data_IF_576679025660
#
_entry.id   IF_576679025660
#
_cell.length_a   1.000
_cell.length_b   1.000
_cell.length_c   1.000
_cell.angle_alpha   90.00
_cell.angle_beta   90.00
_cell.angle_gamma   90.00
#
_symmetry.space_group_name_H-M   'P 1'
#
loop_
_entity.id
_entity.type
_entity.pdbx_description
1 polymer ?
#
# COMPACT_ATOMS: atom_id res chain seq x y z
N UNK A 1 -4.61 19.90 27.25
CA UNK A 1 -5.69 19.54 27.42
C UNK A 1 -5.65 18.34 26.30
N UNK A 2 -5.16 17.64 26.50
CA UNK A 2 -5.07 15.81 25.31
C UNK A 2 -6.54 15.60 24.86
N UNK A 3 -7.27 15.76 24.39
CA UNK A 3 -8.49 14.99 23.75
C UNK A 3 -7.64 13.68 23.48
N UNK A 4 -8.31 12.66 24.31
CA UNK A 4 -7.94 11.34 23.98
C UNK A 4 -9.18 10.81 22.63
N UNK A 5 -8.37 9.85 21.51
CA UNK A 5 -8.75 9.63 20.52
C UNK A 5 -9.63 8.28 20.97
N UNK A 6 -10.81 8.18 21.05
CA UNK A 6 -11.97 7.38 20.96
C UNK A 6 -11.56 5.80 20.64
N UNK A 7 -10.64 5.86 19.75
CA UNK A 7 -10.02 4.54 19.02
C UNK A 7 -8.54 4.83 18.53
N UNK A 8 -8.06 3.63 18.79
CA UNK A 8 -6.64 3.94 18.43
C UNK A 8 -5.55 4.75 16.81
N UNK A 9 -5.18 5.19 16.55
CA UNK A 9 -4.43 5.54 15.70
C UNK A 9 -4.72 4.64 14.46
N UNK A 10 -4.41 4.32 13.65
CA UNK A 10 -4.86 3.25 12.59
C UNK A 10 -2.83 3.08 12.07
N UNK A 11 -2.53 2.12 11.90
CA UNK A 11 -1.05 1.35 11.99
C UNK A 11 -1.07 2.30 10.54
N UNK A 12 -1.63 2.07 9.25
CA UNK A 12 -1.47 2.33 8.20
C UNK A 12 -2.47 3.25 7.17
N UNK A 13 -2.11 3.88 6.38
CA UNK A 13 -2.52 4.96 5.62
C UNK A 13 -3.09 4.51 4.02
N UNK A 14 -3.69 4.52 3.97
CA UNK A 14 -5.07 3.79 2.71
C UNK A 14 -4.32 5.22 1.18
N UNK A 15 -4.04 5.16 0.12
CA UNK A 15 -3.60 5.97 -0.65
C UNK A 15 -4.96 5.79 -2.22
N UNK A 16 -6.18 6.81 -2.12
CA UNK A 16 -6.92 6.07 -2.74
C UNK A 16 -7.63 7.24 -3.88
N UNK A 17 -7.77 6.84 -5.09
CA UNK A 17 -8.20 7.79 -6.28
C UNK A 17 -8.26 7.52 -7.67
N UNK A 18 -8.44 8.30 -8.44
CA UNK A 18 -8.69 7.96 -10.58
C UNK A 18 -6.92 7.24 -10.59
N UNK A 19 -7.47 6.47 -11.92
CA UNK A 19 -6.33 5.70 -12.45
C UNK A 19 -5.41 7.22 -13.07
N UNK A 20 -4.68 6.91 -12.57
CA UNK A 20 -3.35 8.23 -13.48
C UNK A 20 -3.13 8.77 -12.05
N UNK A 21 -3.78 9.29 -11.33
CA UNK A 21 -3.76 10.41 -10.31
C UNK A 21 -2.59 10.45 -9.50
N UNK A 22 -1.83 9.68 -9.72
CA UNK A 22 -0.17 9.67 -9.24
C UNK A 22 -0.44 9.05 -7.77
N UNK A 23 -1.51 8.39 -7.39
CA UNK A 23 -1.42 7.59 -6.15
C UNK A 23 -0.17 6.97 -5.79
N UNK A 24 0.49 6.00 -6.64
CA UNK A 24 1.58 5.46 -6.30
C UNK A 24 3.11 6.54 -6.48
N UNK A 25 3.33 7.65 -7.18
CA UNK A 25 4.10 9.07 -6.88
C UNK A 25 4.45 9.21 -5.36
N UNK A 26 2.79 9.60 -5.02
CA UNK A 26 2.30 10.02 -3.56
C UNK A 26 3.08 9.06 -2.62
N UNK A 27 2.56 8.23 -2.69
CA UNK A 27 3.04 7.01 -1.92
C UNK A 27 4.68 6.73 -1.41
N UNK A 28 5.15 6.89 -2.61
CA UNK A 28 6.71 6.61 -3.02
C UNK A 28 7.35 7.73 -2.22
N UNK A 29 6.61 9.61 -2.42
CA UNK A 29 7.69 10.52 -1.77
C UNK A 29 7.36 10.85 -0.28
N UNK A 30 6.00 10.10 0.07
CA UNK A 30 5.52 10.06 1.48
C UNK A 30 6.64 9.13 2.17
N UNK A 31 7.02 7.84 1.63
CA UNK A 31 8.12 6.61 1.85
C UNK A 31 9.22 7.18 1.79
N UNK A 32 10.00 8.15 1.09
CA UNK A 32 10.74 8.89 1.30
C UNK A 32 10.99 9.61 2.19
N UNK A 33 10.37 10.54 2.73
CA UNK A 33 10.31 11.76 3.48
C UNK A 33 10.14 11.47 5.04
N UNK A 34 9.23 10.34 5.12
CA UNK A 34 9.63 9.64 6.36
C UNK A 34 9.98 8.56 6.94
N UNK A 35 10.77 7.68 5.48
CA UNK A 35 11.49 6.45 5.70
C UNK A 35 10.61 5.16 6.06
N UNK A 36 9.45 5.51 5.68
CA UNK A 36 8.32 4.45 5.80
C UNK A 36 8.17 3.32 4.50
N UNK A 37 7.80 2.15 5.18
CA UNK A 37 8.00 1.32 4.10
C UNK A 37 6.18 1.85 3.32
N UNK A 38 6.03 1.66 1.94
CA UNK A 38 4.91 1.70 1.40
C UNK A 38 4.48 0.19 0.16
N UNK A 39 3.15 0.16 0.18
CA UNK A 39 3.05 -1.33 -0.63
C UNK A 39 2.10 -0.60 -2.00
N UNK A 40 2.31 -1.32 -3.05
CA UNK A 40 1.18 -0.70 -3.99
C UNK A 40 0.56 -2.32 -3.97
N UNK A 41 -0.88 -2.18 -3.64
CA UNK A 41 -1.86 -3.10 -3.81
C UNK A 41 -1.86 -3.73 -5.64
N UNK A 42 -1.98 -2.84 -5.88
CA UNK A 42 -1.66 -4.08 -7.92
C UNK A 42 -0.71 -4.72 -7.67
N UNK A 43 0.34 -4.43 -7.16
CA UNK A 43 1.57 -4.99 -7.04
C UNK A 43 1.58 -6.28 -6.40
N UNK A 44 0.02 -6.72 -5.38
CA UNK A 44 0.27 -7.34 -4.08
C UNK A 44 -0.19 -8.63 -4.91
N UNK A 45 -1.44 -8.51 -5.63
CA UNK A 45 -2.11 -9.26 -5.97
C UNK A 45 -1.51 -9.77 -7.91
N UNK A 46 -0.88 -9.01 -8.88
CA UNK A 46 0.08 -9.55 -9.63
C UNK A 46 1.13 -9.45 -9.83
N UNK A 47 1.44 -10.82 -9.94
CA UNK A 47 2.99 -10.83 -10.23
C UNK A 47 3.44 -10.94 -11.52
N UNK A 48 3.92 -9.85 -11.66
CA UNK A 48 4.63 -9.55 -13.29
C UNK A 48 5.91 -11.05 -13.40
N UNK A 49 5.04 -11.94 -14.04
CA UNK A 49 6.81 -12.54 -14.41
C UNK A 49 6.87 -12.98 -15.51
N UNK A 50 7.98 -12.98 -16.36
CA UNK A 50 8.75 -13.21 -17.42
C UNK A 50 7.82 -13.72 -18.18
N UNK A 51 7.27 -14.59 -17.79
CA UNK A 51 6.10 -15.40 -18.68
C UNK A 51 5.15 -15.36 -18.65
N UNK A 52 4.16 -14.08 -18.22
CA UNK A 52 2.82 -13.92 -17.96
C UNK A 52 2.37 -13.39 -16.59
N UNK A 53 1.65 -12.73 -16.62
CA UNK A 53 0.66 -11.80 -15.27
C UNK A 53 0.03 -13.34 -14.27
N UNK A 54 0.75 -13.61 -13.30
CA UNK A 54 0.66 -14.76 -12.26
C UNK A 54 -0.22 -13.79 -11.29
N UNK A 55 -1.68 -13.92 -11.15
CA UNK A 55 -2.53 -13.78 -9.91
C UNK A 55 -1.50 -14.62 -8.64
N UNK A 56 -1.37 -13.87 -7.68
CA UNK A 56 -0.50 -14.52 -6.23
C UNK A 56 -1.56 -15.23 -5.29
N UNK A 57 -1.36 -16.21 -5.08
CA UNK A 57 -2.57 -16.94 -3.98
C UNK A 57 -2.66 -15.90 -2.97
N UNK A 58 -3.59 -16.56 -2.15
CA UNK A 58 -4.51 -15.64 -1.09
C UNK A 58 -3.35 -16.01 0.26
N UNK A 59 -2.47 -16.22 0.12
CA UNK A 59 -1.45 -17.02 1.36
C UNK A 59 -0.25 -15.71 0.97
N UNK A 60 -0.04 -15.95 -0.07
CA UNK A 60 1.28 -15.07 -0.82
C UNK A 60 0.57 -13.47 -0.74
N UNK A 61 -0.61 -13.01 -0.99
CA UNK A 61 -0.45 -11.81 -0.80
C UNK A 61 -0.86 -11.18 0.89
N UNK A 62 -1.55 -11.97 1.73
CA UNK A 62 -1.94 -11.80 3.17
C UNK A 62 -0.21 -11.66 3.79
N UNK A 63 0.84 -12.02 3.49
CA UNK A 63 2.44 -12.24 3.65
C UNK A 63 2.20 -10.82 3.13
N UNK A 64 2.23 -9.87 2.74
CA UNK A 64 2.15 -8.50 2.15
C UNK A 64 1.53 -7.71 2.79
N UNK A 65 0.16 -8.31 2.98
CA UNK A 65 -0.55 -6.79 4.25
C UNK A 65 -0.35 -6.79 5.31
#
# INVERSE_FOLDING_TARGET
MTRALKRPLPDRIPIIGSVGSGKTTLARMLSKIYTIPYYVLDNVVWNQTSSGDLRRSDEERDHYL
#
